data_IF_191849354443
#
_entry.id   IF_191849354443
#
_cell.length_a   1.000
_cell.length_b   1.000
_cell.length_c   1.000
_cell.angle_alpha   90.00
_cell.angle_beta   90.00
_cell.angle_gamma   90.00
#
_symmetry.space_group_name_H-M   'P 1'
#
loop_
_entity.id
_entity.type
_entity.pdbx_description
1 polymer ?
#
# COMPACT_ATOMS: atom_id res chain seq x y z
N UNK A 1 -9.47 13.84 -6.61
CA UNK A 1 -8.20 13.99 -7.18
C UNK A 1 -7.50 12.83 -7.82
N UNK A 2 -7.59 12.96 -9.08
CA UNK A 2 -7.29 11.72 -10.25
C UNK A 2 -5.77 11.27 -10.34
N UNK A 3 -5.29 9.97 -10.69
CA UNK A 3 -4.07 9.93 -10.82
C UNK A 3 -3.10 11.06 -12.21
N UNK A 4 -4.43 10.93 -12.92
CA UNK A 4 -3.93 12.09 -14.23
C UNK A 4 -3.55 13.43 -13.40
N UNK A 5 -3.92 13.50 -12.46
CA UNK A 5 -3.22 15.03 -11.25
C UNK A 5 -1.89 15.11 -10.90
N UNK A 6 -1.46 13.67 -11.17
CA UNK A 6 0.61 13.42 -10.57
C UNK A 6 0.87 13.71 -11.98
N UNK A 7 2.23 14.48 -11.23
CA UNK A 7 3.37 14.95 -12.15
C UNK A 7 4.56 13.20 -11.19
N UNK A 8 5.46 13.09 -12.52
CA UNK A 8 6.43 11.74 -12.32
C UNK A 8 7.60 12.36 -11.22
N UNK A 9 7.52 13.74 -11.25
CA UNK A 9 8.51 14.46 -10.24
C UNK A 9 7.82 14.18 -8.35
N UNK A 10 6.57 13.48 -8.26
CA UNK A 10 5.79 13.72 -6.92
C UNK A 10 6.15 12.41 -6.34
N UNK A 11 7.03 11.51 -6.93
CA UNK A 11 7.34 10.18 -6.81
C UNK A 11 8.50 9.45 -7.21
N UNK A 12 9.47 8.75 -6.84
CA UNK A 12 11.10 8.18 -7.02
C UNK A 12 10.66 6.97 -7.76
N UNK A 13 10.99 7.10 -9.55
CA UNK A 13 10.90 6.14 -10.64
C UNK A 13 10.56 4.94 -10.92
N UNK A 14 11.47 4.44 -9.73
CA UNK A 14 10.97 2.82 -9.00
C UNK A 14 9.41 2.58 -8.68
N UNK A 15 8.51 3.74 -8.13
CA UNK A 15 7.09 3.67 -7.71
C UNK A 15 6.19 3.76 -9.50
N UNK A 16 6.97 3.80 -10.35
CA UNK A 16 5.98 4.64 -11.35
C UNK A 16 5.31 3.10 -11.74
N UNK A 17 6.04 1.83 -11.75
CA UNK A 17 5.04 0.64 -12.16
C UNK A 17 3.63 0.72 -11.09
N UNK A 18 3.61 1.39 -9.82
CA UNK A 18 2.59 1.13 -9.36
C UNK A 18 1.21 2.14 -9.75
N UNK A 19 1.99 3.66 -10.25
CA UNK A 19 1.06 4.20 -11.00
C UNK A 19 0.72 3.83 -11.86
N UNK A 20 1.57 2.95 -12.84
CA UNK A 20 1.14 2.95 -13.89
C UNK A 20 -0.04 1.89 -14.45
N UNK A 21 -0.66 1.20 -13.42
CA UNK A 21 -1.34 0.12 -13.24
C UNK A 21 -2.51 0.46 -12.77
N UNK A 22 -2.42 2.13 -12.61
CA UNK A 22 -4.13 2.74 -12.12
C UNK A 22 -5.17 3.01 -12.97
N UNK A 23 -5.87 2.92 -12.69
CA UNK A 23 -7.16 3.81 -13.67
C UNK A 23 -6.94 5.51 -13.41
N UNK A 24 -7.77 6.02 -14.02
CA UNK A 24 -7.82 7.61 -13.76
C UNK A 24 -9.10 7.89 -12.87
N UNK A 25 -9.05 7.25 -11.81
CA UNK A 25 -10.38 7.27 -10.79
C UNK A 25 -9.89 8.69 -9.38
N UNK A 26 -10.96 8.52 -8.85
CA UNK A 26 -10.43 9.43 -7.93
C UNK A 26 -9.94 9.15 -6.19
N UNK A 27 -8.65 9.41 -5.99
CA UNK A 27 -7.94 9.25 -4.70
C UNK A 27 -8.93 8.16 -3.64
N UNK A 28 -9.88 8.82 -3.47
CA UNK A 28 -10.55 8.50 -1.94
C UNK A 28 -11.52 7.27 -2.55
N UNK A 29 -12.14 7.76 -3.52
CA UNK A 29 -13.54 6.19 -3.95
C UNK A 29 -12.34 4.89 -4.51
N UNK A 30 -10.82 5.01 -5.33
CA UNK A 30 -10.11 4.22 -5.69
C UNK A 30 -9.61 3.12 -4.15
N UNK A 31 -9.28 4.78 -3.09
CA UNK A 31 -8.62 3.80 -2.17
C UNK A 31 -9.68 2.68 -1.11
N UNK A 32 -11.60 3.05 -1.27
CA UNK A 32 -12.28 2.44 -1.20
C UNK A 32 -12.56 1.47 -1.84
N UNK A 33 -12.98 1.24 -2.97
CA UNK A 33 -12.97 0.32 -4.15
C UNK A 33 -11.97 -1.03 -3.73
N UNK A 34 -10.55 0.02 -4.27
CA UNK A 34 -9.55 -1.23 -4.16
C UNK A 34 -9.24 -1.90 -3.06
N UNK A 35 -9.86 -1.58 -1.83
CA UNK A 35 -10.32 -2.39 -0.59
C UNK A 35 -11.20 -3.36 -0.81
N UNK A 36 -12.13 -3.36 -0.84
CA UNK A 36 -13.22 -3.68 -1.62
C UNK A 36 -13.15 -5.17 -2.45
N UNK A 37 -12.32 -4.77 -3.33
CA UNK A 37 -12.26 -6.17 -4.54
C UNK A 37 -10.91 -6.56 -3.59
N UNK A 38 -9.73 -6.29 -2.85
CA UNK A 38 -8.89 -6.87 -2.43
C UNK A 38 -8.98 -7.93 -1.52
N UNK A 39 -10.16 -7.93 -0.63
CA UNK A 39 -10.97 -8.54 0.40
C UNK A 39 -11.34 -9.60 -0.32
N UNK A 40 -12.43 -9.21 -1.29
CA UNK A 40 -13.26 -10.41 -1.83
C UNK A 40 -12.16 -11.31 -3.10
N UNK A 41 -11.36 -10.90 -3.54
CA UNK A 41 -10.55 -11.45 -4.27
C UNK A 41 -9.41 -12.38 -3.25
N UNK A 42 -9.38 -12.54 -2.22
CA UNK A 42 -8.45 -13.17 -1.39
C UNK A 42 -9.21 -13.95 -0.51
N UNK A 43 -10.53 -13.26 -0.37
CA UNK A 43 -11.73 -14.30 0.32
C UNK A 43 -11.97 -15.95 -0.82
N UNK A 44 -11.57 -15.68 -2.03
CA UNK A 44 -11.70 -16.85 -2.89
C UNK A 44 -10.52 -17.06 -3.47
N UNK A 45 -9.65 -17.30 -2.77
CA UNK A 45 -8.42 -17.88 -2.90
C UNK A 45 -8.55 -19.24 -2.03
N UNK A 46 -8.26 -20.74 -2.69
CA UNK A 46 -8.17 -21.69 -2.31
C UNK A 46 -7.39 -21.77 -0.59
N UNK A 47 -8.11 -22.30 0.46
CA UNK A 47 -7.43 -22.55 1.62
C UNK A 47 -6.10 -22.79 1.33
N UNK A 48 -5.64 -23.86 0.65
CA UNK A 48 -4.24 -24.23 0.84
C UNK A 48 -3.71 -23.52 0.04
N UNK A 49 -3.68 -22.70 -0.40
CA UNK A 49 -3.00 -21.79 -0.96
C UNK A 49 -1.90 -20.72 -0.41
N UNK A 50 -2.76 -20.58 1.13
CA UNK A 50 -2.53 -19.26 2.32
C UNK A 50 -1.20 -19.49 2.98
N UNK A 51 -0.73 -20.77 3.01
CA UNK A 51 0.37 -21.35 3.31
C UNK A 51 1.60 -21.43 2.27
N UNK A 52 1.20 -21.80 1.19
CA UNK A 52 1.86 -22.30 -0.32
C UNK A 52 3.11 -20.70 -0.41
N UNK A 53 4.07 -21.41 -0.92
CA UNK A 53 5.04 -20.65 -1.22
C UNK A 53 5.63 -21.31 -3.00
N UNK A 54 5.58 -20.53 -3.78
CA UNK A 54 5.77 -20.91 -5.72
C UNK A 54 7.26 -21.35 -5.39
N UNK A 55 8.48 -21.08 -4.62
CA UNK A 55 10.01 -20.90 -4.46
C UNK A 55 10.56 -20.73 -2.98
N UNK A 56 11.45 -21.71 -2.85
CA UNK A 56 12.35 -21.58 -1.83
C UNK A 56 12.92 -19.94 -1.37
N UNK A 57 12.79 -19.62 -0.53
CA UNK A 57 12.85 -18.08 0.41
C UNK A 57 11.75 -17.23 -0.20
N UNK A 58 10.83 -17.77 -0.80
CA UNK A 58 9.44 -16.49 -1.20
C UNK A 58 8.81 -16.52 -0.05
N UNK A 59 8.07 -15.61 0.16
CA UNK A 59 7.07 -14.82 1.25
C UNK A 59 5.36 -16.38 0.75
N UNK A 60 4.82 -16.10 1.89
CA UNK A 60 3.27 -16.73 1.58
C UNK A 60 2.17 -15.87 1.04
N UNK A 61 0.96 -16.00 1.02
CA UNK A 61 0.07 -14.93 0.70
C UNK A 61 0.27 -13.92 2.16
N UNK A 62 0.03 -14.64 3.22
CA UNK A 62 -0.21 -14.49 4.61
C UNK A 62 1.00 -12.77 4.62
N UNK A 63 2.37 -13.43 4.49
CA UNK A 63 3.12 -12.85 4.93
C UNK A 63 3.34 -11.42 4.08
N UNK A 64 2.89 -11.36 2.49
CA UNK A 64 2.56 -10.62 1.86
C UNK A 64 0.93 -9.68 2.08
N UNK A 65 0.05 -10.47 2.39
CA UNK A 65 -0.78 -9.48 3.22
C UNK A 65 -0.58 -8.79 4.51
N UNK A 66 0.38 -9.64 5.62
CA UNK A 66 1.31 -8.51 6.41
C UNK A 66 2.63 -7.43 6.01
N UNK A 67 2.60 -7.72 4.98
CA UNK A 67 3.82 -6.50 4.28
C UNK A 67 2.64 -5.80 3.90
N UNK A 68 1.91 -5.52 3.43
CA UNK A 68 0.49 -4.38 2.95
C UNK A 68 -0.14 -3.84 3.70
N UNK A 69 0.06 -4.09 5.10
CA UNK A 69 -0.59 -3.93 6.42
C UNK A 69 0.70 -2.57 6.94
N UNK A 70 1.97 -3.52 6.93
CA UNK A 70 2.88 -2.70 7.66
C UNK A 70 3.21 -1.49 6.23
N UNK A 71 3.39 -1.66 4.82
CA UNK A 71 3.67 -0.17 4.11
C UNK A 71 2.62 0.41 4.33
N UNK A 72 1.45 -0.09 4.29
CA UNK A 72 0.38 1.11 4.49
C UNK A 72 0.48 2.13 5.65
N UNK A 73 0.59 1.31 6.64
CA UNK A 73 0.94 2.36 7.95
C UNK A 73 1.98 3.03 8.01
N UNK A 74 3.28 2.79 7.30
CA UNK A 74 4.21 3.78 6.82
C UNK A 74 3.91 4.62 6.06
N UNK A 75 3.32 4.70 4.78
CA UNK A 75 3.03 5.18 3.67
C UNK A 75 1.98 6.17 4.62
N UNK A 76 1.19 6.10 5.44
CA UNK A 76 0.00 6.65 5.54
C UNK A 76 0.39 8.14 7.34
N UNK A 77 1.47 7.57 7.67
CA UNK A 77 2.75 8.34 8.46
C UNK A 77 3.45 9.08 7.68
N UNK A 78 3.94 8.86 7.02
CA UNK A 78 4.83 10.02 5.56
C UNK A 78 3.68 10.66 5.37
N UNK A 79 2.25 10.26 4.71
CA UNK A 79 1.45 10.99 4.37
C UNK A 79 0.74 12.43 5.18
N UNK A 80 0.67 11.75 6.64
CA UNK A 80 0.64 12.73 7.96
C UNK A 80 1.97 13.89 8.12
N UNK A 81 2.93 13.22 8.04
CA UNK A 81 4.14 14.13 8.55
C UNK A 81 4.10 15.48 6.86
N UNK A 82 4.49 14.72 5.91
CA UNK A 82 4.05 15.80 4.92
C UNK A 82 2.71 16.66 4.82
N UNK A 83 2.05 15.70 4.81
CA UNK A 83 0.91 16.95 5.29
C UNK A 83 0.57 18.00 5.73
N UNK A 84 1.49 18.49 7.09
CA UNK A 84 1.66 18.90 8.29
C UNK A 84 3.07 20.03 7.93
N UNK A 85 3.86 19.94 6.45
CA UNK A 85 4.84 20.79 6.58
C UNK A 85 5.85 20.32 6.98
N UNK A 86 6.51 18.85 7.87
CA UNK A 86 6.98 18.62 8.44
C UNK A 86 8.07 18.60 7.32
N UNK A 87 9.49 19.25 7.37
CA UNK A 87 10.90 19.12 5.98
C UNK A 87 11.59 17.94 6.17
N UNK A 88 11.33 17.28 7.66
CA UNK A 88 12.36 16.40 8.17
C UNK A 88 12.88 14.87 6.77
N UNK A 89 13.33 14.53 6.40
CA UNK A 89 13.42 13.35 5.73
C UNK A 89 13.21 12.40 6.61
N UNK A 90 12.10 11.44 6.00
CA UNK A 90 11.72 10.42 6.16
C UNK A 90 12.57 8.99 5.79
N UNK A 91 13.31 8.17 6.56
CA UNK A 91 14.11 7.21 6.69
C UNK A 91 12.93 6.07 5.69
N UNK A 92 13.41 5.27 4.73
CA UNK A 92 12.97 3.72 4.13
C UNK A 92 13.14 2.73 5.01
N UNK A 93 12.60 1.89 4.58
CA UNK A 93 12.35 0.77 5.47
C UNK A 93 12.95 -0.56 4.59
N UNK A 94 13.21 -1.92 5.16
CA UNK A 94 13.67 -3.08 4.60
C UNK A 94 12.38 -3.65 5.02
N UNK A 95 11.88 -4.23 3.48
CA UNK A 95 10.47 -5.06 3.58
C UNK A 95 10.80 -6.55 3.77
N UNK A 96 11.97 -6.74 3.38
CA UNK A 96 12.89 -8.43 3.72
C UNK A 96 13.01 -8.37 5.05
N UNK A 97 13.28 -7.30 5.85
CA UNK A 97 13.68 -7.35 7.24
C UNK A 97 12.89 -7.66 8.19
N UNK A 98 11.45 -7.07 7.81
CA UNK A 98 10.19 -6.92 8.31
C UNK A 98 9.70 -8.23 8.30
N UNK A 99 9.32 -8.59 7.12
CA UNK A 99 8.92 -9.93 6.90
C UNK A 99 8.94 -10.97 7.83
N UNK A 100 10.84 -11.41 7.68
CA UNK A 100 10.90 -12.28 8.52
C UNK A 100 11.08 -11.95 10.57
N UNK A 101 11.10 -10.69 10.56
CA UNK A 101 10.48 -10.32 12.31
C UNK A 101 8.76 -10.19 12.31
N UNK A 102 7.57 -10.88 11.27
CA UNK A 102 6.25 -10.87 11.71
C UNK A 102 6.14 -12.67 12.08
N UNK A 103 5.06 -12.77 13.09
CA UNK A 103 4.49 -14.06 13.07
C UNK A 103 2.99 -14.28 11.80
N UNK A 104 3.24 -13.59 10.35
CA UNK A 104 2.02 -13.84 9.63
C UNK A 104 1.21 -14.87 9.22
N UNK A 105 2.09 -16.00 9.55
CA UNK A 105 2.09 -17.33 9.21
C UNK A 105 1.33 -17.99 10.35
N UNK A 106 1.34 -17.57 11.09
CA UNK A 106 0.41 -18.26 12.68
C UNK A 106 -0.98 -17.59 12.61
N UNK A 107 -0.78 -16.38 11.75
CA UNK A 107 -2.45 -15.17 11.81
C UNK A 107 -3.10 -16.13 11.12
N UNK A 108 -5.16 -16.36 11.74
CA UNK A 108 -5.99 -16.28 10.66
C UNK A 108 -6.22 -15.34 9.47
N UNK A 109 -6.07 -16.20 8.13
CA UNK A 109 -6.23 -15.05 7.31
C UNK A 109 -7.66 -14.04 7.56
N UNK A 110 -8.57 -14.48 8.45
CA UNK A 110 -9.56 -13.45 8.95
C UNK A 110 -8.94 -12.34 9.54
N UNK A 111 -7.67 -12.75 10.24
CA UNK A 111 -7.45 -11.54 11.14
C UNK A 111 -6.69 -10.80 10.48
N UNK A 112 -5.89 -11.16 9.33
CA UNK A 112 -4.82 -10.34 8.46
C UNK A 112 -6.07 -9.01 8.01
N UNK A 113 -6.92 -9.96 6.90
CA UNK A 113 -8.08 -9.08 6.11
C UNK A 113 -8.74 -8.01 6.89
N UNK A 114 -8.93 -7.99 8.59
CA UNK A 114 -10.16 -7.05 9.80
C UNK A 114 -8.67 -6.43 9.54
N UNK A 115 -7.44 -6.64 9.90
CA UNK A 115 -6.67 -5.59 9.91
C UNK A 115 -6.15 -4.64 8.99
N UNK A 116 -5.63 -5.66 7.92
CA UNK A 116 -6.17 -4.60 6.69
C UNK A 116 -7.25 -3.30 6.28
N UNK A 117 -8.46 -3.93 6.85
CA UNK A 117 -9.64 -3.24 6.31
C UNK A 117 -9.48 -1.97 7.73
N UNK A 118 -8.91 -2.41 9.24
CA UNK A 118 -8.81 -1.53 9.95
C UNK A 118 -8.00 -0.14 9.49
N UNK A 119 -6.73 -0.60 9.29
CA UNK A 119 -5.59 0.05 8.66
C UNK A 119 -6.56 1.27 7.50
N UNK A 120 -6.97 0.19 6.51
CA UNK A 120 -7.53 1.15 5.68
C UNK A 120 -8.38 2.32 5.63
N UNK A 121 -9.45 1.49 6.47
CA UNK A 121 -10.24 2.99 6.78
C UNK A 121 -9.84 4.51 8.00
N UNK A 122 -8.46 3.86 8.64
CA UNK A 122 -7.64 5.05 8.82
C UNK A 122 -7.19 5.85 8.07
N UNK A 123 -6.41 5.23 7.04
CA UNK A 123 -6.02 5.79 5.89
C UNK A 123 -6.92 6.66 5.28
N UNK A 124 -8.20 5.97 4.75
CA UNK A 124 -9.02 6.94 4.44
C UNK A 124 -10.05 8.24 4.89
N UNK A 125 -9.56 7.91 6.20
CA UNK A 125 -10.05 9.03 7.00
C UNK A 125 -9.12 10.25 7.35
N UNK A 126 -7.59 9.61 7.32
CA UNK A 126 -6.30 10.54 6.90
C UNK A 126 -6.41 11.48 5.87
N UNK A 127 -7.07 11.15 4.74
CA UNK A 127 -6.81 11.16 3.49
C UNK A 127 -7.98 12.28 3.11
N UNK A 128 -9.24 12.08 3.81
CA UNK A 128 -10.54 12.53 3.71
C UNK A 128 -10.35 13.65 4.36
N UNK A 129 -9.45 14.12 5.24
CA UNK A 129 -9.38 14.96 6.53
C UNK A 129 -8.16 16.17 5.70
N UNK A 130 -7.33 15.53 4.80
CA UNK A 130 -6.60 17.04 3.48
C UNK A 130 -7.48 17.57 3.06
N UNK A 131 -7.07 18.64 2.51
CA UNK A 131 -7.20 20.01 1.88
C UNK A 131 -6.21 19.87 0.70
N UNK A 132 -6.93 20.10 -0.71
CA UNK A 132 -6.06 20.33 -1.86
C UNK A 132 -4.92 20.72 -1.67
N UNK A 133 -4.44 21.37 -0.97
CA UNK A 133 -3.13 22.20 -1.17
C UNK A 133 -2.20 21.42 -0.15
N UNK A 134 -2.91 20.77 0.84
CA UNK A 134 -2.12 19.55 1.87
C UNK A 134 -1.73 18.60 1.22
N UNK A 135 -2.76 17.91 -0.16
CA UNK A 135 -2.55 17.09 -0.48
C UNK A 135 -1.52 17.04 -2.05
N UNK A 136 -1.53 18.05 -2.46
CA UNK A 136 0.14 18.50 -3.18
C UNK A 136 1.27 18.83 -2.51
N UNK A 137 1.31 19.14 -1.28
CA UNK A 137 2.44 19.35 -0.22
C UNK A 137 3.47 17.89 -0.74
N UNK A 138 4.85 18.67 -0.64
CA UNK A 138 6.13 17.66 -1.49
C UNK A 138 6.85 17.80 0.03
N UNK A 139 7.82 16.47 0.32
CA UNK A 139 8.06 16.33 1.48
C UNK A 139 9.41 15.38 0.51
N UNK A 140 10.34 14.71 1.68
CA UNK A 140 10.89 13.76 1.05
C UNK A 140 11.12 12.23 1.87
N UNK A 141 11.10 11.02 1.63
CA UNK A 141 10.90 9.89 1.99
C UNK A 141 11.86 8.46 1.47
N UNK A 142 12.51 8.21 1.61
CA UNK A 142 13.74 7.31 1.52
C UNK A 142 14.45 7.86 0.14
N UNK A 143 15.67 9.35 0.95
CA UNK A 143 15.81 9.96 -0.09
C UNK A 143 15.33 10.64 -1.58
N UNK A 144 14.27 10.86 -1.44
CA UNK A 144 13.31 10.90 -2.77
C UNK A 144 12.06 12.06 -2.56
N UNK A 145 12.17 12.91 -3.37
CA UNK A 145 10.92 13.73 -3.17
C UNK A 145 10.04 12.83 -3.65
N UNK A 146 8.49 13.48 -2.45
CA UNK A 146 7.42 12.48 -2.92
C UNK A 146 5.97 13.73 -2.26
N UNK A 147 4.80 13.18 -3.23
CA UNK A 147 4.10 14.21 -2.58
C UNK A 147 2.96 13.83 -1.26
N UNK A 148 1.96 13.91 -0.72
CA UNK A 148 0.89 13.77 -0.07
C UNK A 148 0.22 12.52 -0.55
N UNK A 149 -0.49 13.62 -1.68
CA UNK A 149 -1.21 12.53 -2.87
C UNK A 149 -0.77 11.39 -3.21
N UNK A 150 0.46 11.58 -3.80
CA UNK A 150 1.31 10.36 -4.18
C UNK A 150 1.61 9.13 -3.30
N UNK A 151 1.83 9.31 -2.25
CA UNK A 151 1.94 8.52 -1.30
C UNK A 151 0.64 7.59 -1.61
N UNK A 152 -1.21 8.29 -1.38
CA UNK A 152 -2.14 8.15 -1.25
C UNK A 152 -2.12 6.90 -2.76
N UNK A 153 -1.73 7.54 -3.48
CA UNK A 153 -1.92 6.35 -4.85
C UNK A 153 -1.11 5.35 -4.89
N UNK A 154 -0.08 5.47 -3.96
CA UNK A 154 1.16 4.46 -4.03
C UNK A 154 0.75 3.54 -3.58
N UNK A 155 -0.13 3.57 -2.40
CA UNK A 155 -1.14 2.51 -1.29
C UNK A 155 -1.88 1.86 -2.05
N UNK A 156 -2.51 2.49 -3.38
CA UNK A 156 -3.29 1.57 -3.88
C UNK A 156 -2.93 0.89 -5.01
N UNK A 157 -1.97 1.99 -5.62
CA UNK A 157 -0.91 0.82 -7.27
C UNK A 157 -0.05 -0.20 -5.95
N UNK A 158 0.62 -0.18 -5.12
CA UNK A 158 1.17 -1.68 -4.20
C UNK A 158 0.43 -2.61 -4.18
N UNK A 159 -0.94 -2.42 -3.62
CA UNK A 159 -1.73 -3.32 -3.29
C UNK A 159 -2.21 -4.16 -4.91
N UNK A 160 -2.59 -3.70 -5.61
CA UNK A 160 -2.91 -4.09 -6.99
C UNK A 160 -2.02 -4.64 -7.61
N UNK A 161 -0.42 -4.03 -7.42
CA UNK A 161 0.60 -5.22 -7.84
C UNK A 161 0.64 -6.47 -7.31
N UNK A 162 0.94 -6.61 -5.52
CA UNK A 162 1.03 -7.42 -4.67
C UNK A 162 -0.35 -8.52 -5.21
N UNK A 163 -1.59 -8.22 -5.56
CA UNK A 163 -2.86 -8.63 -5.87
C UNK A 163 -2.73 -9.12 -7.32
N UNK A 164 -1.59 -9.07 -8.31
CA UNK A 164 -1.52 -9.71 -9.61
C UNK A 164 -0.30 -10.36 -9.34
N UNK A 165 0.75 -10.66 -8.48
CA UNK A 165 1.64 -11.11 -8.10
C UNK A 165 1.18 -12.65 -7.39
N UNK A 166 -0.11 -12.32 -6.29
CA UNK A 166 -1.12 -13.98 -5.91
C UNK A 166 -1.00 -14.36 -7.47
N UNK A 167 -1.93 -13.81 -8.61
CA UNK A 167 -2.44 -14.33 -9.36
C UNK A 167 -1.51 -14.96 -10.58
N UNK A 168 -0.37 -14.96 -10.62
CA UNK A 168 0.96 -15.17 -11.54
C UNK A 168 1.72 -16.06 -11.04
N UNK A 169 1.77 -16.23 -9.58
CA UNK A 169 2.69 -17.03 -9.19
C UNK A 169 2.25 -18.26 -8.08
N UNK A 170 0.88 -17.99 -7.46
CA UNK A 170 0.07 -18.85 -6.53
C UNK A 170 -0.98 -19.35 -6.90
N UNK A 171 -1.87 -19.16 -7.71
CA UNK A 171 -2.73 -19.16 -8.37
C UNK A 171 -2.46 -19.83 -9.32
#
# INVERSE_FOLDING_TARGET
MKVSDLNSSEYAAFYAPYVAILEDEDLIEDLEISLHQFIKFVQNIPLDKFDFRYAEGKWTIKDIIQHLIDSERVFAYRALRVSRNDTTALPGFDENDYVVNTDANSRGIQNLLAELSAVRFSTLFLFKSFSSEQLARMGTASNHAISVRALGFLIIGHQKHHQKVFQDRYL
#
